data_IF_235861119493
#
_entry.id   IF_235861119493
#
_cell.length_a   1.000
_cell.length_b   1.000
_cell.length_c   1.000
_cell.angle_alpha   90.00
_cell.angle_beta   90.00
_cell.angle_gamma   90.00
#
_symmetry.space_group_name_H-M   'P 1'
#
loop_
_entity.id
_entity.type
_entity.pdbx_description
1 polymer ?
#
# COMPACT_ATOMS: atom_id res chain seq x y z
N UNK A 1 -55.48 -9.18 -10.13
CA UNK A 1 -54.01 -8.58 -10.12
C UNK A 1 -53.64 -9.76 -10.86
N UNK A 2 -52.97 -9.53 -12.03
CA UNK A 2 -52.23 -10.09 -12.89
C UNK A 2 -51.04 -10.89 -12.18
N UNK A 3 -50.91 -11.74 -11.81
CA UNK A 3 -49.16 -12.00 -11.10
C UNK A 3 -48.09 -11.88 -11.95
N UNK A 4 -47.23 -10.75 -11.65
CA UNK A 4 -46.09 -10.30 -12.12
C UNK A 4 -45.24 -11.65 -12.25
N UNK A 5 -44.78 -12.49 -13.71
CA UNK A 5 -44.11 -13.03 -13.97
C UNK A 5 -42.68 -12.49 -14.02
N UNK A 6 -42.32 -12.47 -12.76
CA UNK A 6 -40.61 -11.90 -12.42
C UNK A 6 -39.71 -13.01 -13.36
N UNK A 7 -39.37 -12.42 -14.14
CA UNK A 7 -38.37 -13.52 -15.52
C UNK A 7 -36.99 -13.38 -14.48
N UNK A 8 -36.50 -14.83 -14.84
CA UNK A 8 -35.23 -14.72 -13.81
C UNK A 8 -34.10 -13.84 -13.84
N UNK A 9 -33.88 -14.12 -12.66
CA UNK A 9 -32.53 -13.09 -11.81
C UNK A 9 -31.33 -13.05 -12.63
N UNK A 10 -31.08 -12.51 -13.84
CA UNK A 10 -29.47 -12.74 -14.28
C UNK A 10 -28.52 -11.85 -14.22
N UNK A 11 -27.25 -12.20 -13.67
CA UNK A 11 -26.15 -12.02 -12.58
C UNK A 11 -25.30 -11.65 -13.06
N UNK A 12 -24.79 -10.38 -14.33
CA UNK A 12 -23.49 -10.32 -15.25
C UNK A 12 -22.34 -10.49 -14.16
N UNK A 13 -21.01 -10.98 -13.96
CA UNK A 13 -20.06 -10.88 -13.22
C UNK A 13 -19.20 -10.64 -14.31
N UNK A 14 -18.94 -9.53 -14.27
CA UNK A 14 -17.49 -8.70 -15.40
C UNK A 14 -16.30 -8.95 -14.55
N UNK A 15 -15.14 -9.69 -15.16
CA UNK A 15 -14.16 -9.24 -14.55
C UNK A 15 -13.97 -11.16 -13.78
N UNK A 16 -15.09 -11.97 -13.98
CA UNK A 16 -15.23 -13.17 -12.98
C UNK A 16 -14.15 -14.28 -13.76
N UNK A 17 -13.78 -14.18 -14.18
CA UNK A 17 -11.95 -14.86 -14.25
C UNK A 17 -11.10 -15.11 -13.08
N UNK A 18 -10.81 -13.44 -12.59
CA UNK A 18 -9.54 -12.85 -11.84
C UNK A 18 -10.49 -13.65 -10.66
N UNK A 19 -9.10 -13.24 -9.50
CA UNK A 19 -9.74 -13.66 -7.60
C UNK A 19 -10.78 -13.60 -7.55
N UNK A 20 -11.41 -12.54 -6.91
CA UNK A 20 -12.97 -12.36 -6.91
C UNK A 20 -14.07 -12.44 -7.13
N UNK A 21 -13.93 -12.94 -8.78
CA UNK A 21 -14.98 -13.40 -9.50
C UNK A 21 -14.82 -14.49 -9.33
N UNK A 22 -13.26 -15.91 -9.35
CA UNK A 22 -13.69 -17.12 -9.04
C UNK A 22 -14.14 -17.46 -7.63
N UNK A 23 -13.80 -16.53 -6.78
CA UNK A 23 -14.72 -16.81 -5.35
C UNK A 23 -15.62 -16.84 -5.29
N UNK A 24 -16.31 -15.87 -5.83
CA UNK A 24 -17.71 -15.76 -6.09
C UNK A 24 -18.36 -16.70 -6.58
N UNK A 25 -17.65 -17.08 -8.04
CA UNK A 25 -18.68 -18.37 -8.69
C UNK A 25 -17.90 -19.80 -7.81
N UNK A 26 -17.04 -19.85 -7.03
CA UNK A 26 -17.30 -20.88 -6.08
C UNK A 26 -18.13 -20.93 -4.95
N UNK A 27 -18.85 -20.10 -4.66
CA UNK A 27 -19.46 -19.42 -3.23
C UNK A 27 -21.09 -19.89 -4.14
N UNK A 28 -21.44 -19.01 -5.38
CA UNK A 28 -22.36 -19.84 -6.10
C UNK A 28 -22.88 -21.36 -6.54
N UNK A 29 -21.21 -22.00 -6.79
CA UNK A 29 -21.62 -22.89 -7.51
C UNK A 29 -21.01 -24.37 -6.17
N UNK A 30 -20.55 -24.31 -5.58
CA UNK A 30 -20.30 -25.07 -4.89
C UNK A 30 -20.76 -25.01 -2.94
N UNK A 31 -21.38 -23.65 -2.81
CA UNK A 31 -21.55 -23.44 -0.99
C UNK A 31 -22.91 -23.37 -0.88
N UNK A 32 -23.71 -23.24 -2.35
CA UNK A 32 -24.75 -23.11 -2.15
C UNK A 32 -25.50 -21.54 -1.96
N UNK A 33 -24.73 -20.31 -2.86
CA UNK A 33 -24.84 -19.19 -3.12
C UNK A 33 -25.21 -18.81 -3.73
N UNK A 34 -25.73 -19.84 -4.68
CA UNK A 34 -27.16 -19.61 -6.10
C UNK A 34 -28.42 -19.69 -5.30
N UNK A 35 -29.38 -18.85 -5.77
CA UNK A 35 -30.90 -18.99 -5.18
C UNK A 35 -31.38 -19.73 -6.33
N UNK A 36 -32.72 -19.99 -6.04
CA UNK A 36 -33.66 -20.48 -7.52
C UNK A 36 -34.29 -19.11 -8.15
N UNK A 37 -34.07 -19.49 -9.70
CA UNK A 37 -34.34 -18.56 -10.70
C UNK A 37 -32.97 -17.68 -10.78
N UNK A 38 -32.08 -17.75 -10.53
CA UNK A 38 -31.00 -17.51 -10.73
C UNK A 38 -30.05 -17.47 -11.97
N UNK A 39 -29.25 -17.09 -12.93
CA UNK A 39 -28.55 -17.04 -13.77
C UNK A 39 -27.46 -16.66 -13.27
N UNK A 40 -26.19 -17.07 -13.27
CA UNK A 40 -24.47 -16.38 -12.97
C UNK A 40 -23.94 -16.71 -14.73
N UNK A 41 -23.41 -15.31 -14.60
CA UNK A 41 -22.32 -15.51 -15.99
C UNK A 41 -21.60 -14.68 -15.90
N UNK A 42 -20.30 -15.52 -15.79
CA UNK A 42 -18.84 -15.11 -15.07
C UNK A 42 -18.21 -14.70 -16.48
N UNK A 43 -18.04 -13.23 -16.81
CA UNK A 43 -17.64 -12.70 -17.94
C UNK A 43 -15.77 -12.64 -18.01
N UNK A 44 -14.86 -12.99 -18.95
CA UNK A 44 -13.74 -12.86 -19.34
C UNK A 44 -13.53 -12.00 -20.08
N UNK A 45 -12.38 -11.62 -19.99
CA UNK A 45 -11.73 -10.46 -21.18
C UNK A 45 -11.10 -11.57 -22.76
N UNK A 46 -11.83 -12.61 -22.50
CA UNK A 46 -11.73 -13.79 -23.66
C UNK A 46 -13.10 -13.76 -24.52
N UNK A 47 -13.77 -13.35 -23.70
CA UNK A 47 -15.30 -13.17 -24.27
C UNK A 47 -15.48 -11.92 -24.86
N UNK A 48 -15.04 -10.26 -24.09
CA UNK A 48 -15.17 -8.87 -24.33
C UNK A 48 -13.97 -8.45 -23.64
N UNK A 49 -13.44 -7.46 -24.78
CA UNK A 49 -12.86 -6.35 -24.18
C UNK A 49 -13.85 -5.03 -23.88
N UNK A 50 -13.53 -4.94 -22.56
CA UNK A 50 -14.73 -3.86 -21.63
C UNK A 50 -13.87 -2.84 -21.73
N UNK A 51 -13.09 -2.43 -22.56
CA UNK A 51 -12.34 -0.92 -23.28
C UNK A 51 -12.80 -0.75 -24.05
N UNK A 52 -13.81 -1.35 -24.98
CA UNK A 52 -14.51 -1.64 -26.22
C UNK A 52 -15.74 -1.10 -26.03
N UNK A 53 -16.58 -0.56 -26.24
CA UNK A 53 -18.24 -0.35 -26.10
C UNK A 53 -18.70 -1.31 -27.20
N UNK A 54 -18.60 -1.21 -27.96
CA UNK A 54 -18.73 -2.25 -29.05
C UNK A 54 -19.21 -3.43 -28.32
N UNK A 55 -18.42 -4.00 -28.27
CA UNK A 55 -17.76 -5.18 -27.07
C UNK A 55 -18.52 -5.70 -26.23
N UNK A 56 -18.68 -4.38 -24.87
CA UNK A 56 -19.02 -3.94 -24.05
C UNK A 56 -20.79 -4.43 -24.19
N UNK A 57 -21.56 -3.58 -25.01
CA UNK A 57 -22.74 -3.61 -25.96
C UNK A 57 -23.22 -5.31 -26.04
N UNK A 58 -22.48 -5.55 -26.97
CA UNK A 58 -22.51 -6.75 -27.50
C UNK A 58 -22.25 -8.15 -26.64
N UNK A 59 -22.00 -8.09 -25.42
CA UNK A 59 -22.39 -8.70 -24.17
C UNK A 59 -23.31 -8.64 -23.36
N UNK A 60 -23.84 -7.15 -23.13
CA UNK A 60 -25.02 -6.87 -22.35
C UNK A 60 -26.30 -7.62 -23.52
N UNK A 61 -26.21 -7.24 -24.47
CA UNK A 61 -26.84 -7.67 -25.62
C UNK A 61 -27.14 -9.37 -25.51
N UNK A 62 -25.92 -9.91 -25.63
CA UNK A 62 -26.10 -11.47 -25.49
C UNK A 62 -26.94 -11.78 -24.37
N UNK A 63 -26.15 -11.27 -23.01
CA UNK A 63 -26.81 -11.87 -21.62
C UNK A 63 -28.11 -11.28 -21.20
N UNK A 64 -28.72 -10.37 -21.30
CA UNK A 64 -29.57 -9.30 -21.09
C UNK A 64 -29.45 -9.17 -19.52
N UNK A 65 -28.50 -9.02 -18.75
CA UNK A 65 -28.74 -8.88 -17.61
C UNK A 65 -29.34 -8.21 -16.38
N UNK A 66 -30.24 -8.82 -15.67
CA UNK A 66 -30.55 -7.93 -14.90
C UNK A 66 -29.66 -6.80 -13.97
N UNK A 67 -28.72 -7.44 -13.42
CA UNK A 67 -27.79 -7.23 -11.76
C UNK A 67 -26.66 -7.15 -12.64
N UNK A 68 -25.72 -6.46 -12.01
CA UNK A 68 -24.04 -6.68 -12.33
C UNK A 68 -23.32 -6.30 -11.64
N UNK A 69 -22.01 -7.21 -11.49
CA UNK A 69 -21.67 -7.35 -10.54
C UNK A 69 -19.92 -7.28 -11.31
N UNK A 70 -19.04 -5.71 -10.77
CA UNK A 70 -18.48 -5.18 -11.73
C UNK A 70 -17.41 -5.01 -10.95
N UNK A 71 -16.30 -6.35 -11.46
CA UNK A 71 -15.26 -6.66 -10.85
C UNK A 71 -13.99 -6.32 -11.97
N UNK A 72 -14.32 -5.91 -13.16
CA UNK A 72 -13.35 -6.15 -13.99
C UNK A 72 -12.40 -4.61 -14.16
N UNK A 73 -11.42 -4.48 -13.93
CA UNK A 73 -10.17 -3.11 -13.81
C UNK A 73 -8.96 -3.56 -14.54
N UNK A 74 -8.54 -2.93 -15.05
CA UNK A 74 -7.02 -2.87 -15.46
C UNK A 74 -6.37 -2.77 -14.24
N UNK A 75 -5.61 -3.67 -13.82
CA UNK A 75 -4.75 -4.12 -12.34
C UNK A 75 -3.32 -4.24 -12.58
N UNK A 76 -2.45 -3.98 -11.73
CA UNK A 76 -1.03 -4.66 -11.99
C UNK A 76 -0.57 -4.74 -10.64
N UNK A 77 0.89 -4.80 -10.51
CA UNK A 77 1.34 -4.26 -9.34
C UNK A 77 2.05 -2.87 -9.10
N UNK A 78 2.46 -2.75 -8.09
CA UNK A 78 2.74 -1.18 -7.29
C UNK A 78 3.63 -0.65 -8.70
N UNK A 79 4.79 -0.98 -8.94
CA UNK A 79 5.67 -0.35 -9.94
C UNK A 79 5.19 -0.12 -11.14
N UNK A 80 3.72 -1.43 -11.57
CA UNK A 80 3.42 -1.28 -13.09
C UNK A 80 2.50 0.25 -12.67
N UNK A 81 1.63 0.43 -11.96
CA UNK A 81 0.84 1.19 -11.60
C UNK A 81 1.73 2.77 -11.69
N UNK A 82 2.72 3.10 -11.19
CA UNK A 82 3.90 3.87 -11.45
C UNK A 82 4.19 4.46 -12.68
N UNK A 83 4.86 3.23 -13.41
CA UNK A 83 5.31 3.56 -14.78
C UNK A 83 3.98 4.15 -15.71
N UNK A 84 2.80 3.45 -15.71
CA UNK A 84 1.66 3.52 -16.66
C UNK A 84 0.39 3.99 -16.52
N UNK A 85 0.18 5.37 -15.05
CA UNK A 85 -0.75 6.25 -14.90
C UNK A 85 -1.96 6.19 -15.65
N UNK A 86 -1.09 7.35 -16.77
CA UNK A 86 -2.12 7.46 -17.45
C UNK A 86 -3.21 6.52 -18.20
N UNK A 87 -2.27 5.45 -18.43
CA UNK A 87 -2.73 3.84 -19.20
C UNK A 87 -4.34 3.71 -18.25
N UNK A 88 -3.86 3.17 -16.81
CA UNK A 88 -4.26 2.71 -15.79
C UNK A 88 -5.82 3.60 -15.87
N UNK A 89 -5.56 5.26 -15.46
CA UNK A 89 -6.55 6.13 -15.75
C UNK A 89 -7.55 5.94 -17.12
N UNK A 90 -7.04 5.80 -18.71
CA UNK A 90 -7.63 5.63 -19.87
C UNK A 90 -8.60 4.53 -19.73
N UNK A 91 -7.75 3.60 -19.46
CA UNK A 91 -8.62 1.98 -19.60
C UNK A 91 -9.75 1.86 -18.42
N UNK A 92 -9.10 2.24 -17.29
CA UNK A 92 -10.26 2.12 -16.02
C UNK A 92 -11.53 3.22 -16.14
N UNK A 93 -11.42 4.28 -16.55
CA UNK A 93 -12.26 5.28 -17.25
C UNK A 93 -13.38 4.59 -17.91
N UNK A 94 -12.71 4.26 -19.18
CA UNK A 94 -13.53 3.42 -20.51
C UNK A 94 -14.02 2.04 -20.06
N UNK A 95 -13.75 1.36 -19.09
CA UNK A 95 -14.34 0.31 -18.93
C UNK A 95 -15.43 0.49 -17.77
N UNK A 96 -15.26 1.11 -16.79
CA UNK A 96 -16.13 1.47 -15.69
C UNK A 96 -17.20 2.31 -16.19
N UNK A 97 -17.13 3.41 -17.46
CA UNK A 97 -18.09 4.29 -18.39
C UNK A 97 -19.18 3.90 -19.26
N UNK A 98 -17.88 2.38 -19.85
CA UNK A 98 -19.00 1.79 -20.93
C UNK A 98 -19.84 0.62 -20.42
N UNK A 99 -19.42 -0.33 -18.75
CA UNK A 99 -20.22 -1.23 -18.02
C UNK A 99 -21.69 -0.04 -17.35
N UNK A 100 -21.31 0.94 -17.30
CA UNK A 100 -22.41 1.76 -16.13
C UNK A 100 -23.06 2.23 -17.51
N UNK A 101 -22.78 3.06 -18.39
CA UNK A 101 -23.78 3.39 -19.40
C UNK A 101 -24.37 2.46 -20.26
N UNK A 102 -23.94 1.27 -20.61
CA UNK A 102 -24.59 0.13 -20.86
C UNK A 102 -25.82 -0.61 -19.77
N UNK A 103 -25.31 -0.61 -19.00
CA UNK A 103 -25.81 -1.29 -17.86
C UNK A 103 -27.72 -0.11 -17.37
N UNK A 104 -27.51 1.26 -17.55
CA UNK A 104 -28.21 1.85 -17.43
C UNK A 104 -29.40 1.79 -19.10
N UNK A 105 -28.60 1.94 -19.86
CA UNK A 105 -29.59 1.73 -21.13
C UNK A 105 -30.20 0.74 -21.16
N UNK A 106 -30.09 -0.77 -21.13
CA UNK A 106 -30.41 -1.60 -20.94
C UNK A 106 -31.53 -1.94 -19.84
N UNK A 107 -31.53 -0.66 -18.91
CA UNK A 107 -32.78 -0.81 -17.59
C UNK A 107 -31.71 -2.25 -16.29
N UNK A 108 -30.63 -2.36 -16.38
CA UNK A 108 -29.99 -3.14 -15.41
C UNK A 108 -30.69 -2.91 -13.49
N UNK A 109 -31.46 -3.65 -13.19
CA UNK A 109 -31.98 -2.72 -11.76
C UNK A 109 -30.67 -2.45 -10.82
N UNK A 110 -29.63 -3.14 -10.70
CA UNK A 110 -28.96 -2.91 -9.42
C UNK A 110 -27.43 -3.53 -10.36
N UNK A 111 -26.48 -2.29 -10.19
CA UNK A 111 -24.99 -2.38 -10.23
C UNK A 111 -24.30 -2.36 -9.11
N UNK A 112 -23.64 -3.60 -8.61
CA UNK A 112 -22.14 -3.57 -7.58
C UNK A 112 -21.08 -3.42 -7.84
N UNK A 113 -19.99 -2.20 -8.39
CA UNK A 113 -19.07 -2.12 -8.52
C UNK A 113 -18.24 -2.41 -7.64
N UNK A 114 -17.05 -2.69 -7.79
CA UNK A 114 -15.36 -2.98 -6.59
C UNK A 114 -14.39 -1.58 -6.86
N UNK A 115 -14.94 -0.87 -5.69
CA UNK A 115 -13.64 0.24 -5.76
C UNK A 115 -12.04 -0.65 -4.64
N UNK A 116 -11.05 0.11 -4.43
CA UNK A 116 -10.04 -0.31 -3.67
C UNK A 116 -9.77 0.29 -2.78
N UNK A 117 -9.12 0.07 -1.77
CA UNK A 117 -8.32 1.09 -0.13
C UNK A 117 -7.59 2.41 -1.02
N UNK A 118 -6.80 1.98 -1.90
CA UNK A 118 -6.30 3.37 -2.79
C UNK A 118 -6.50 4.38 -2.64
N UNK A 119 -8.21 4.49 -3.04
CA UNK A 119 -8.62 5.55 -3.39
C UNK A 119 -8.87 6.30 -2.82
N UNK A 120 -8.36 6.07 -0.88
CA UNK A 120 -8.63 7.20 -0.24
C UNK A 120 -7.42 8.13 -0.19
N UNK A 121 -7.63 9.32 0.77
CA UNK A 121 -7.11 10.00 0.48
C UNK A 121 -5.43 9.63 1.16
N UNK A 122 -4.30 10.51 0.60
CA UNK A 122 -2.86 9.93 0.98
C UNK A 122 -2.49 10.84 2.72
N UNK A 123 -2.98 12.20 2.45
CA UNK A 123 -3.01 12.76 3.75
C UNK A 123 -4.04 12.83 4.74
N UNK A 124 -4.62 12.05 5.74
CA UNK A 124 -5.70 11.53 6.21
C UNK A 124 -5.92 11.29 7.81
N UNK A 125 -6.92 11.55 8.33
CA UNK A 125 -7.01 10.61 9.67
C UNK A 125 -7.28 9.55 9.71
N UNK A 126 -7.05 8.67 10.97
CA UNK A 126 -7.48 7.02 10.68
C UNK A 126 -8.31 7.08 12.47
N UNK A 127 -9.30 6.10 12.17
CA UNK A 127 -9.51 4.89 10.79
C UNK A 127 -10.24 5.78 9.68
N UNK A 128 -9.95 5.55 8.62
CA UNK A 128 -10.87 5.64 7.18
C UNK A 128 -12.36 5.14 7.00
N UNK A 129 -12.98 6.10 7.13
CA UNK A 129 -14.41 5.39 6.90
C UNK A 129 -14.73 5.97 5.01
N UNK A 130 -15.95 5.46 4.99
CA UNK A 130 -16.29 5.66 3.40
C UNK A 130 -16.88 7.30 3.19
N UNK A 131 -16.89 7.84 4.15
CA UNK A 131 -17.55 9.81 3.73
C UNK A 131 -15.63 10.12 3.34
N UNK A 132 -14.96 9.44 3.53
CA UNK A 132 -13.82 10.75 3.50
C UNK A 132 -13.04 10.10 2.35
N UNK A 133 -14.18 9.33 1.14
CA UNK A 133 -13.43 9.31 -0.21
C UNK A 133 -12.75 10.06 -1.18
N UNK A 134 -13.76 11.15 -0.57
CA UNK A 134 -13.22 12.39 -1.68
C UNK A 134 -12.45 13.69 -0.91
N UNK A 135 -11.97 13.64 0.79
CA UNK A 135 -11.37 14.18 1.09
C UNK A 135 -10.03 14.57 1.48
N UNK A 136 -9.77 15.05 -0.45
CA UNK A 136 -8.15 14.71 -0.57
C UNK A 136 -7.54 14.43 -1.72
N UNK A 137 -6.56 14.30 -2.23
CA UNK A 137 -5.64 13.76 -3.34
C UNK A 137 -5.08 12.26 -2.69
N UNK A 138 -5.59 11.58 -3.55
CA UNK A 138 -4.77 9.84 -3.11
C UNK A 138 -3.55 10.10 -3.50
N UNK A 139 -2.57 8.72 -2.67
CA UNK A 139 -1.56 8.86 -2.99
C UNK A 139 -0.55 8.91 -4.31
N UNK A 140 0.46 9.69 -5.15
CA UNK A 140 0.65 10.04 -6.02
C UNK A 140 1.48 8.35 -6.93
N UNK A 141 1.53 7.37 -6.34
CA UNK A 141 2.44 6.34 -6.97
C UNK A 141 1.48 5.72 -7.78
N UNK A 142 0.26 5.45 -7.65
CA UNK A 142 -1.29 4.95 -8.67
C UNK A 142 -2.47 6.54 -8.77
N UNK A 143 -2.37 7.49 -8.51
CA UNK A 143 -3.51 8.27 -8.92
C UNK A 143 -4.30 8.19 -10.25
N UNK A 144 -3.59 7.53 -10.83
CA UNK A 144 -4.61 7.19 -11.89
C UNK A 144 -5.82 6.21 -11.86
N UNK A 145 -5.08 4.71 -11.46
CA UNK A 145 -5.91 4.48 -11.42
C UNK A 145 -7.09 4.28 -10.05
N UNK A 146 -6.79 5.04 -9.14
CA UNK A 146 -7.49 5.52 -7.51
C UNK A 146 -8.51 6.61 -8.20
N UNK A 147 -7.87 7.48 -8.69
CA UNK A 147 -9.16 8.58 -9.50
C UNK A 147 -10.10 8.06 -10.66
N UNK A 148 -9.82 7.11 -11.15
CA UNK A 148 -10.62 6.24 -12.04
C UNK A 148 -11.76 5.35 -11.72
N UNK A 149 -11.06 4.86 -9.91
CA UNK A 149 -12.31 3.95 -9.22
C UNK A 149 -12.89 5.02 -8.71
N UNK A 150 -12.50 6.32 -7.90
CA UNK A 150 -12.98 7.37 -7.51
C UNK A 150 -14.67 7.79 -8.29
N UNK A 151 -13.98 8.22 -9.62
CA UNK A 151 -14.76 8.75 -10.58
C UNK A 151 -16.19 7.44 -10.57
N UNK A 152 -15.83 6.01 -10.37
CA UNK A 152 -17.02 5.00 -10.46
C UNK A 152 -18.41 5.97 -9.49
N UNK A 153 -17.97 6.09 -7.67
CA UNK A 153 -18.89 6.55 -6.83
C UNK A 153 -19.11 7.57 -7.41
N UNK A 154 -18.91 8.38 -7.90
CA UNK A 154 -19.63 9.96 -8.59
C UNK A 154 -20.67 9.29 -9.72
N UNK A 155 -20.07 8.64 -10.75
CA UNK A 155 -20.89 7.81 -11.56
C UNK A 155 -22.03 7.39 -10.72
N UNK A 156 -22.15 6.35 -9.86
CA UNK A 156 -22.96 6.11 -9.08
C UNK A 156 -23.97 7.05 -8.37
N UNK A 157 -23.59 7.97 -7.91
CA UNK A 157 -24.42 9.11 -7.65
C UNK A 157 -25.09 10.12 -8.48
N UNK A 158 -24.26 10.48 -9.82
CA UNK A 158 -24.79 11.02 -10.74
C UNK A 158 -26.56 10.06 -11.56
N UNK A 159 -26.29 8.81 -11.71
CA UNK A 159 -27.21 8.01 -11.66
C UNK A 159 -28.58 7.71 -11.11
N UNK A 160 -28.12 7.73 -10.03
CA UNK A 160 -29.34 7.95 -8.85
C UNK A 160 -29.94 9.24 -9.07
N UNK A 161 -28.92 10.27 -9.16
CA UNK A 161 -29.69 11.94 -8.87
C UNK A 161 -30.81 11.71 -10.32
N UNK A 162 -30.09 11.40 -11.32
CA UNK A 162 -30.68 12.21 -12.38
C UNK A 162 -31.97 10.80 -13.05
N UNK A 163 -31.84 9.45 -12.61
CA UNK A 163 -32.40 8.40 -12.91
C UNK A 163 -32.82 7.67 -11.90
N UNK A 164 -32.92 7.73 -10.64
CA UNK A 164 -33.26 6.77 -9.74
C UNK A 164 -32.81 5.30 -9.84
N UNK A 165 -31.37 5.35 -10.21
CA UNK A 165 -30.69 3.65 -10.40
C UNK A 165 -29.99 3.50 -9.00
N UNK A 166 -29.96 2.81 -8.68
CA UNK A 166 -29.56 2.31 -7.29
C UNK A 166 -28.32 1.50 -7.54
N UNK A 167 -27.09 2.21 -7.91
CA UNK A 167 -25.74 1.50 -8.48
C UNK A 167 -24.85 1.93 -7.02
N UNK A 168 -24.37 0.99 -6.72
CA UNK A 168 -23.47 1.41 -5.64
C UNK A 168 -21.82 0.33 -5.61
N UNK A 169 -21.45 0.25 -4.75
CA UNK A 169 -19.96 -0.46 -5.03
C UNK A 169 -19.41 -0.95 -3.42
N UNK A 170 -18.81 -1.47 -3.43
CA UNK A 170 -17.78 -1.67 -2.19
C UNK A 170 -16.32 -1.73 -2.37
N UNK A 171 -15.87 -1.38 -0.89
CA UNK A 171 -13.92 -0.98 -0.96
C UNK A 171 -13.40 -2.05 -0.07
N UNK A 172 -13.35 -3.08 -0.73
CA UNK A 172 -12.02 -4.41 -0.20
C UNK A 172 -11.02 -3.45 0.03
N UNK A 173 -10.16 -4.15 0.86
CA UNK A 173 -8.92 -4.00 1.37
C UNK A 173 -8.20 -4.85 0.58
N UNK A 174 -6.92 -5.56 0.78
CA UNK A 174 -5.61 -6.06 0.54
C UNK A 174 -6.38 -7.40 0.25
N UNK A 175 -6.79 -7.89 -0.80
CA UNK A 175 -7.80 -8.51 -1.31
C UNK A 175 -6.81 -10.31 -1.54
N UNK A 176 -6.76 -11.53 -1.05
CA UNK A 176 -5.74 -12.72 -1.34
C UNK A 176 -6.47 -13.60 -1.26
N UNK A 177 -6.08 -14.96 -2.03
CA UNK A 177 -6.75 -16.11 -2.25
C UNK A 177 -6.26 -17.13 -3.39
N UNK A 178 -6.98 -18.08 -3.51
CA UNK A 178 -6.52 -19.05 -5.15
C UNK A 178 -7.01 -17.95 -6.20
N UNK A 179 -6.61 -18.53 -7.43
CA UNK A 179 -6.76 -17.69 -8.59
C UNK A 179 -6.38 -16.32 -8.87
N UNK A 180 -5.55 -15.75 -7.68
CA UNK A 180 -4.60 -14.60 -7.66
C UNK A 180 -3.55 -14.84 -8.96
N UNK A 181 -2.92 -13.35 -9.62
CA UNK A 181 -1.80 -12.79 -10.13
C UNK A 181 -0.56 -13.83 -8.84
N UNK A 182 0.24 -14.85 -9.61
CA UNK A 182 1.46 -14.90 -8.26
C UNK A 182 2.87 -14.64 -9.40
N UNK A 183 2.27 -13.79 -10.10
CA UNK A 183 3.56 -13.30 -11.01
C UNK A 183 4.62 -12.72 -9.58
N UNK A 184 6.10 -12.45 -9.57
CA UNK A 184 6.53 -11.75 -8.47
C UNK A 184 6.60 -10.38 -8.80
N UNK A 185 7.01 -9.47 -10.30
CA UNK A 185 6.59 -8.44 -10.56
C UNK A 185 5.16 -8.20 -10.18
N UNK A 186 4.45 -8.96 -11.56
CA UNK A 186 2.87 -8.06 -11.42
C UNK A 186 1.76 -8.30 -10.42
N UNK A 187 2.07 -9.15 -9.67
CA UNK A 187 1.43 -9.69 -8.49
C UNK A 187 1.15 -8.85 -7.44
N UNK A 188 0.23 -8.36 -7.08
CA UNK A 188 0.11 -8.31 -5.43
C UNK A 188 0.95 -8.45 -4.18
N UNK A 189 1.45 -7.65 -3.04
CA UNK A 189 2.68 -8.30 -2.38
C UNK A 189 2.58 -9.20 -1.33
N UNK A 190 1.21 -9.86 -0.56
CA UNK A 190 0.96 -10.95 -0.36
C UNK A 190 1.13 -12.37 -1.46
N UNK A 191 0.56 -12.40 -2.90
CA UNK A 191 0.76 -13.59 -3.75
C UNK A 191 1.86 -13.13 -4.44
N UNK A 192 2.80 -12.37 -4.90
CA UNK A 192 4.21 -12.67 -4.83
C UNK A 192 5.37 -13.00 -3.93
N UNK A 193 4.91 -12.56 -2.80
CA UNK A 193 5.49 -13.19 -1.20
C UNK A 193 4.95 -15.26 -1.04
N UNK A 194 3.81 -15.31 -1.77
CA UNK A 194 3.79 -17.08 -1.59
C UNK A 194 4.76 -17.38 -2.71
N UNK A 195 4.78 -16.68 -3.73
CA UNK A 195 5.54 -17.33 -4.85
C UNK A 195 7.41 -17.26 -4.47
N UNK A 196 7.86 -15.81 -4.16
CA UNK A 196 9.07 -15.75 -3.42
C UNK A 196 9.41 -16.79 -2.78
N UNK A 197 8.71 -17.22 -2.06
CA UNK A 197 9.04 -18.49 -0.75
C UNK A 197 9.13 -19.48 -1.37
N UNK A 198 7.70 -19.95 -2.17
CA UNK A 198 7.77 -21.04 -2.54
C UNK A 198 8.91 -21.47 -3.92
N UNK A 199 9.35 -20.47 -4.24
CA UNK A 199 10.79 -20.59 -4.83
C UNK A 199 12.23 -20.74 -4.60
N UNK A 200 12.08 -19.43 -3.13
CA UNK A 200 13.37 -19.77 -1.80
C UNK A 200 13.30 -21.03 -1.62
N UNK A 201 11.99 -22.14 -0.88
CA UNK A 201 12.23 -23.17 -0.85
C UNK A 201 12.44 -24.14 -1.76
N UNK A 202 12.58 -23.98 -2.83
CA UNK A 202 12.83 -25.03 -3.84
C UNK A 202 13.97 -24.87 -4.33
N UNK A 203 14.71 -23.45 -4.23
CA UNK A 203 16.00 -23.24 -4.63
C UNK A 203 16.78 -23.48 -3.71
N UNK A 204 16.38 -23.31 -2.19
CA UNK A 204 17.64 -23.60 -0.94
C UNK A 204 18.26 -22.26 -0.67
N UNK A 205 17.22 -20.82 -1.15
CA UNK A 205 17.73 -19.91 -1.56
C UNK A 205 17.46 -18.75 -0.35
N UNK A 206 17.85 -18.07 0.51
CA UNK A 206 17.28 -16.98 0.81
C UNK A 206 16.26 -16.20 0.75
N UNK A 207 14.56 -15.92 1.17
CA UNK A 207 13.78 -15.58 0.94
C UNK A 207 14.11 -13.83 1.04
N UNK A 208 14.06 -12.94 -0.26
CA UNK A 208 14.52 -11.34 0.09
C UNK A 208 12.94 -10.69 -0.47
N UNK A 209 12.70 -10.22 0.41
CA UNK A 209 11.38 -9.15 0.40
C UNK A 209 11.55 -7.51 0.27
N UNK A 210 11.28 -7.06 -0.63
CA UNK A 210 11.47 -5.66 -0.83
C UNK A 210 10.27 -4.94 0.28
N UNK A 211 11.71 -3.96 0.73
CA UNK A 211 11.07 -2.43 1.81
C UNK A 211 11.12 -3.00 2.80
N UNK A 212 10.97 -2.21 3.71
CA UNK A 212 11.77 -2.04 5.33
C UNK A 212 11.22 -3.12 6.13
N UNK A 213 10.01 -3.65 5.36
CA UNK A 213 8.72 -4.20 6.45
C UNK A 213 8.09 -3.33 7.55
N UNK A 214 7.91 -2.64 7.55
CA UNK A 214 7.50 -1.72 8.62
C UNK A 214 6.23 -1.40 8.18
N UNK A 215 5.64 -1.51 6.87
CA UNK A 215 4.32 -0.38 6.04
C UNK A 215 3.29 -1.77 6.78
N UNK A 216 2.26 -1.52 7.44
CA UNK A 216 0.68 -2.01 8.23
C UNK A 216 -0.15 -2.12 6.55
N UNK A 217 -0.80 -3.24 6.78
CA UNK A 217 -1.79 -4.09 5.50
C UNK A 217 -3.17 -4.42 6.13
N UNK A 218 -3.97 -3.91 5.64
CA UNK A 218 -5.30 -4.93 5.57
C UNK A 218 -5.66 -6.32 5.05
N UNK A 219 -5.98 -7.25 5.39
CA UNK A 219 -5.83 -8.51 3.77
C UNK A 219 -7.82 -9.03 4.55
N UNK A 220 -8.00 -9.01 3.34
CA UNK A 220 -9.25 -9.95 3.49
C UNK A 220 -8.89 -11.10 2.77
N UNK A 221 -8.98 -12.42 3.03
CA UNK A 221 -9.79 -13.33 2.71
C UNK A 221 -10.36 -13.71 1.01
N UNK A 222 -10.34 -14.44 0.28
CA UNK A 222 -11.11 -14.02 -0.88
C UNK A 222 -12.68 -14.79 -0.87
N UNK A 223 -12.26 -16.15 -0.12
CA UNK A 223 -13.49 -16.92 0.79
C UNK A 223 -13.74 -16.48 2.00
N UNK A 224 -15.15 -17.15 2.15
CA UNK A 224 -15.56 -16.79 3.59
C UNK A 224 -15.36 -18.29 4.37
N UNK A 225 -14.67 -18.45 5.08
CA UNK A 225 -14.00 -19.78 5.66
C UNK A 225 -15.23 -19.16 7.82
N UNK A 226 -16.10 -19.93 7.62
CA UNK A 226 -16.60 -20.29 8.98
C UNK A 226 -16.02 -21.38 9.99
N UNK A 227 -15.11 -21.98 9.03
CA UNK A 227 -14.14 -22.74 10.50
C UNK A 227 -13.48 -22.41 11.25
N UNK A 228 -12.72 -21.16 11.15
CA UNK A 228 -12.03 -20.40 11.80
C UNK A 228 -12.29 -19.55 12.71
N UNK A 229 -11.69 -20.22 13.47
CA UNK A 229 -12.89 -19.21 15.10
C UNK A 229 -12.52 -17.48 15.39
N UNK A 230 -12.14 -16.85 14.15
CA UNK A 230 -12.12 -15.64 14.32
C UNK A 230 -12.54 -14.75 12.83
N UNK A 231 -13.53 -15.75 12.36
CA UNK A 231 -14.65 -15.17 11.07
C UNK A 231 -14.04 -13.64 10.60
N UNK A 232 -13.03 -14.21 9.75
CA UNK A 232 -12.38 -13.65 8.58
C UNK A 232 -12.52 -11.82 9.27
N UNK A 233 -11.84 -11.53 10.60
CA UNK A 233 -12.25 -9.95 11.07
C UNK A 233 -10.77 -9.51 10.77
N UNK A 234 -10.52 -8.45 9.90
CA UNK A 234 -9.88 -7.51 9.54
C UNK A 234 -7.83 -8.00 10.18
N UNK A 235 -7.68 -8.84 9.20
CA UNK A 235 -6.36 -8.95 9.94
C UNK A 235 -5.02 -7.88 9.49
N UNK A 236 -5.18 -7.12 10.82
CA UNK A 236 -3.72 -6.38 10.24
C UNK A 236 -2.74 -6.99 10.03
N UNK A 237 -1.98 -7.38 9.08
CA UNK A 237 -0.83 -7.91 9.03
C UNK A 237 0.83 -6.94 9.91
N UNK A 238 1.51 -7.21 10.47
CA UNK A 238 2.49 -6.65 10.65
C UNK A 238 3.85 -7.39 10.32
N UNK A 239 4.96 -7.06 10.13
CA UNK A 239 6.13 -8.13 9.84
C UNK A 239 6.47 -8.16 10.91
N UNK A 240 6.45 -7.52 11.94
CA UNK A 240 7.10 -7.95 13.54
C UNK A 240 6.79 -9.36 13.74
N UNK A 241 5.40 -10.06 13.74
CA UNK A 241 5.55 -11.24 13.69
C UNK A 241 6.51 -12.15 13.07
N UNK A 242 6.72 -12.21 11.72
CA UNK A 242 7.51 -12.74 10.47
C UNK A 242 9.03 -12.27 11.65
N UNK A 243 9.31 -11.35 11.94
CA UNK A 243 10.73 -10.78 12.11
C UNK A 243 10.81 -11.29 13.41
N UNK A 244 10.20 -11.49 14.70
CA UNK A 244 10.06 -12.55 15.66
C UNK A 244 10.71 -14.06 15.55
N UNK A 245 10.15 -14.65 14.72
CA UNK A 245 10.50 -15.91 14.26
C UNK A 245 11.60 -16.25 13.54
N UNK A 246 11.89 -14.92 12.46
CA UNK A 246 13.23 -15.09 11.74
C UNK A 246 14.18 -13.50 11.97
N UNK A 247 14.48 -13.75 13.26
CA UNK A 247 15.48 -12.34 13.47
C UNK A 247 16.73 -12.28 12.80
N UNK A 248 17.24 -12.94 11.74
CA UNK A 248 18.24 -12.82 11.05
C UNK A 248 17.29 -12.04 9.56
N UNK A 249 16.98 -12.09 9.08
CA UNK A 249 15.91 -12.08 8.26
C UNK A 249 15.78 -10.48 7.61
N UNK A 250 17.03 -10.47 6.85
CA UNK A 250 17.02 -9.34 6.12
C UNK A 250 15.88 -8.82 5.50
N UNK A 251 15.17 -7.70 5.09
CA UNK A 251 14.37 -6.95 3.74
C UNK A 251 15.51 -6.48 2.87
N UNK A 252 15.12 -6.43 1.54
CA UNK A 252 15.94 -5.58 0.62
C UNK A 252 15.57 -4.35 0.33
N UNK A 253 15.55 -3.16 0.62
CA UNK A 253 15.15 -2.22 0.28
C UNK A 253 14.95 -2.03 -1.08
N UNK A 254 13.87 -0.52 -1.04
CA UNK A 254 13.75 -0.54 -2.46
C UNK A 254 14.13 0.37 -3.15
N UNK A 255 15.33 0.71 -3.15
CA UNK A 255 16.16 1.71 -3.53
C UNK A 255 17.17 0.46 -4.31
N UNK A 256 17.57 -0.55 -3.83
CA UNK A 256 18.12 -1.52 -4.44
C UNK A 256 17.46 -2.37 -5.24
N UNK A 257 16.76 -2.75 -5.14
CA UNK A 257 15.44 -3.29 -6.22
C UNK A 257 15.56 -2.29 -7.06
N UNK A 258 15.23 -1.66 -7.90
CA UNK A 258 15.50 -0.44 -8.66
C UNK A 258 16.54 -0.37 -10.02
N UNK A 259 17.99 -0.44 -9.00
CA UNK A 259 18.90 -1.13 -9.56
C UNK A 259 19.12 -2.17 -10.51
N UNK A 260 18.48 -3.55 -10.26
CA UNK A 260 18.44 -5.10 -10.38
C UNK A 260 18.28 -4.99 -11.80
N UNK A 261 16.95 -4.52 -12.53
CA UNK A 261 16.48 -4.42 -13.67
C UNK A 261 16.92 -3.39 -14.40
N UNK A 262 17.39 -2.37 -14.02
CA UNK A 262 18.01 -1.91 -15.55
C UNK A 262 19.24 -2.01 -15.46
N UNK A 263 20.18 -3.26 -14.76
CA UNK A 263 21.31 -3.44 -15.05
C UNK A 263 21.27 -5.02 -16.27
N UNK A 264 19.68 -5.40 -16.34
CA UNK A 264 19.34 -6.30 -17.23
C UNK A 264 19.08 -6.19 -18.82
N UNK A 265 18.79 -4.80 -18.42
CA UNK A 265 18.61 -4.05 -20.02
C UNK A 265 19.42 -3.23 -20.92
N UNK A 266 20.69 -3.87 -20.76
CA UNK A 266 21.77 -3.37 -21.10
C UNK A 266 22.60 -4.65 -21.98
N UNK A 267 22.21 -5.68 -21.31
CA UNK A 267 22.88 -6.97 -21.61
C UNK A 267 22.02 -8.06 -22.74
N UNK A 268 20.71 -7.48 -23.29
CA UNK A 268 19.59 -8.34 -24.34
C UNK A 268 19.08 -7.53 -25.37
N UNK A 269 20.22 -6.85 -25.73
CA UNK A 269 19.82 -6.61 -27.44
C UNK A 269 20.30 -7.19 -28.59
N UNK A 270 19.92 -8.89 -28.77
CA UNK A 270 20.61 -9.49 -29.69
C UNK A 270 20.64 -8.94 -31.30
N UNK A 271 21.07 -8.32 -32.52
CA UNK A 271 21.02 -8.71 -33.36
C UNK A 271 19.56 -8.03 -34.21
N UNK A 272 19.58 -6.60 -34.53
CA UNK A 272 19.31 -6.58 -35.88
C UNK A 272 19.01 -4.96 -35.89
N UNK A 273 19.70 -4.09 -36.98
CA UNK A 273 19.52 -2.42 -36.81
C UNK A 273 20.86 -1.87 -36.28
N UNK A 274 21.97 -2.21 -36.69
CA UNK A 274 23.01 -1.32 -37.44
C UNK A 274 22.39 0.14 -38.23
N UNK A 275 22.68 1.40 -37.26
CA UNK A 275 23.27 2.32 -38.20
C UNK A 275 22.63 3.78 -37.66
N UNK A 276 23.98 4.44 -37.37
CA UNK A 276 23.42 5.86 -36.90
C UNK A 276 23.76 6.15 -35.44
N UNK A 277 24.93 7.46 -35.21
CA UNK A 277 24.94 8.53 -34.02
C UNK A 277 25.35 8.20 -33.18
N UNK A 278 26.50 7.83 -33.01
CA UNK A 278 27.93 8.79 -32.72
C UNK A 278 27.39 10.21 -31.75
N UNK A 279 28.24 10.24 -30.71
CA UNK A 279 28.82 11.97 -30.12
C UNK A 279 28.40 11.32 -28.20
N UNK A 280 28.96 9.97 -27.65
CA UNK A 280 29.57 10.50 -26.26
C UNK A 280 30.70 10.23 -25.89
N UNK A 281 31.47 9.25 -26.84
CA UNK A 281 32.56 8.56 -26.11
C UNK A 281 34.04 10.05 -25.82
N UNK A 282 33.98 10.82 -25.99
CA UNK A 282 34.59 11.61 -26.00
C UNK A 282 35.23 12.60 -24.72
N UNK A 283 35.00 12.18 -23.63
CA UNK A 283 35.59 12.86 -22.21
C UNK A 283 35.78 11.76 -20.99
N UNK A 284 35.73 10.45 -21.48
CA UNK A 284 36.66 10.03 -20.42
C UNK A 284 38.01 9.30 -20.98
N UNK A 285 38.44 10.12 -21.90
CA UNK A 285 40.07 9.20 -22.51
C UNK A 285 41.33 10.14 -22.20
N UNK A 286 40.82 11.13 -20.85
CA UNK A 286 41.77 12.28 -20.49
C UNK A 286 42.54 11.91 -19.28
N UNK A 287 41.85 11.06 -18.33
CA UNK A 287 42.37 10.56 -17.29
C UNK A 287 42.52 9.44 -16.26
N UNK A 288 42.91 8.58 -17.59
CA UNK A 288 43.53 7.13 -17.16
C UNK A 288 44.89 6.97 -17.60
N UNK A 289 45.45 6.98 -16.54
CA UNK A 289 47.56 6.61 -16.85
C UNK A 289 48.39 7.16 -15.73
N UNK A 290 48.63 5.84 -14.73
CA UNK A 290 49.53 6.64 -13.44
C UNK A 290 49.24 7.33 -12.41
N UNK A 291 48.58 5.98 -11.31
CA UNK A 291 49.59 5.57 -10.73
C UNK A 291 48.87 4.25 -9.70
N UNK A 292 49.53 2.98 -9.71
CA UNK A 292 49.41 2.16 -9.36
C UNK A 292 49.71 2.39 -7.59
N UNK A 293 48.09 1.77 -7.01
CA UNK A 293 48.00 1.16 -5.79
C UNK A 293 46.98 0.42 -5.70
N UNK A 294 47.49 -0.83 -5.56
CA UNK A 294 46.42 -1.90 -5.19
C UNK A 294 45.43 -1.24 -4.35
N UNK A 295 44.38 -0.92 -4.92
CA UNK A 295 42.58 -0.54 -3.94
C UNK A 295 42.38 -1.89 -3.61
N UNK A 296 43.41 -2.79 -2.70
CA UNK A 296 42.27 -3.08 -1.50
C UNK A 296 41.32 -2.56 -1.38
N UNK A 297 40.00 -3.01 -1.68
CA UNK A 297 39.06 -2.62 -1.30
C UNK A 297 38.78 -2.44 0.51
N UNK A 298 39.12 -1.20 0.87
CA UNK A 298 39.17 -1.43 2.42
C UNK A 298 38.09 -1.89 2.73
N UNK A 299 37.23 -2.91 3.33
CA UNK A 299 35.82 -3.38 3.76
C UNK A 299 36.15 -2.61 4.87
N UNK A 300 35.45 -1.40 5.20
CA UNK A 300 35.21 -0.72 6.65
C UNK A 300 34.54 -1.49 7.22
N UNK A 301 35.22 -2.88 7.87
CA UNK A 301 35.19 -2.83 9.67
C UNK A 301 35.18 -1.80 10.47
N UNK A 302 34.28 -0.85 10.76
CA UNK A 302 34.22 -0.44 11.60
C UNK A 302 33.33 0.65 12.28
N UNK A 303 31.87 1.17 11.61
CA UNK A 303 31.09 1.82 11.71
C UNK A 303 29.74 1.09 12.17
N UNK A 304 29.66 0.84 13.38
CA UNK A 304 28.69 0.13 13.83
C UNK A 304 27.34 1.04 13.78
N UNK A 305 27.52 2.50 13.24
CA UNK A 305 25.68 3.29 13.30
C UNK A 305 26.54 4.25 11.80
N UNK A 306 25.56 4.48 11.01
CA UNK A 306 26.10 5.01 10.27
C UNK A 306 26.54 6.57 10.49
N UNK A 307 27.30 7.11 9.26
CA UNK A 307 28.27 8.39 9.76
C UNK A 307 27.13 9.33 9.99
N UNK A 308 27.66 10.10 11.16
CA UNK A 308 26.70 10.94 12.13
C UNK A 308 25.79 10.39 12.97
N UNK A 309 25.58 9.21 13.11
CA UNK A 309 24.61 8.53 14.40
C UNK A 309 25.73 8.73 15.40
N UNK A 310 25.06 8.77 16.63
CA UNK A 310 25.51 8.65 17.89
C UNK A 310 24.85 7.13 18.34
N UNK A 311 26.25 6.26 18.53
CA UNK A 311 26.11 4.70 19.19
C UNK A 311 25.89 4.79 21.01
N UNK A 312 24.34 3.97 20.93
CA UNK A 312 24.35 4.07 22.46
C UNK A 312 23.55 2.20 22.80
N UNK A 313 24.58 1.03 23.13
CA UNK A 313 23.98 -0.04 23.03
C UNK A 313 24.00 -0.77 21.71
N UNK A 314 22.89 -1.27 21.40
CA UNK A 314 22.06 -1.85 19.93
C UNK A 314 21.44 -0.35 19.36
N UNK A 315 21.66 0.81 19.58
CA UNK A 315 20.95 1.68 18.82
C UNK A 315 21.94 2.96 18.53
N UNK A 316 20.98 3.66 17.52
CA UNK A 316 21.87 4.80 17.10
C UNK A 316 20.98 6.01 16.59
N UNK A 317 21.10 7.12 17.48
CA UNK A 317 20.46 8.33 17.92
C UNK A 317 21.37 9.66 16.76
N UNK A 318 20.24 10.30 16.22
CA UNK A 318 20.70 11.40 15.60
C UNK A 318 20.11 12.64 15.83
N UNK A 319 20.09 13.65 16.16
CA UNK A 319 19.54 15.02 15.84
C UNK A 319 19.76 15.70 14.81
N UNK A 320 18.27 16.14 14.49
CA UNK A 320 17.76 17.06 13.29
C UNK A 320 17.89 17.99 13.30
N UNK A 321 18.47 19.70 13.22
CA UNK A 321 18.27 21.30 13.26
C UNK A 321 16.93 21.27 12.17
N UNK A 322 16.00 20.94 11.72
CA UNK A 322 15.35 21.10 10.41
C UNK A 322 13.77 20.88 11.30
N UNK A 323 13.22 22.19 11.50
CA UNK A 323 12.07 22.11 12.03
C UNK A 323 10.76 21.40 11.69
N UNK A 324 9.99 20.29 11.89
CA UNK A 324 8.88 19.99 11.30
C UNK A 324 7.91 19.45 12.14
N UNK A 325 6.59 19.31 11.46
CA UNK A 325 5.40 18.55 11.61
C UNK A 325 5.84 17.05 12.71
N UNK A 326 5.52 16.68 13.66
CA UNK A 326 5.23 15.67 14.64
C UNK A 326 5.21 14.11 13.48
N UNK A 327 4.28 14.68 12.46
CA UNK A 327 4.37 13.11 11.43
C UNK A 327 5.43 13.01 10.45
N UNK A 328 5.72 14.44 10.36
CA UNK A 328 6.50 14.95 9.02
C UNK A 328 7.71 14.60 9.66
N UNK A 329 8.20 14.53 10.66
CA UNK A 329 9.71 14.31 11.83
C UNK A 329 9.59 12.50 11.41
N UNK A 330 8.77 12.27 11.88
CA UNK A 330 8.44 10.55 11.78
C UNK A 330 8.42 9.85 10.26
N UNK A 331 7.63 10.67 9.15
CA UNK A 331 8.35 10.34 8.02
C UNK A 331 9.45 10.32 7.34
N UNK A 332 10.35 11.32 7.87
CA UNK A 332 11.78 11.88 7.95
C UNK A 332 12.58 10.35 8.36
N UNK A 333 12.00 10.74 9.66
CA UNK A 333 13.09 9.45 10.14
C UNK A 333 12.87 7.93 9.58
N UNK A 334 11.74 7.21 9.39
CA UNK A 334 11.13 6.24 8.53
C UNK A 334 12.29 5.98 7.41
N UNK A 335 12.24 7.24 6.51
CA UNK A 335 13.21 7.23 5.69
C UNK A 335 14.43 7.26 5.40
N UNK A 336 15.27 7.05 6.62
CA UNK A 336 16.31 7.00 7.22
C UNK A 336 16.91 5.73 7.90
N UNK A 337 15.52 4.25 7.87
CA UNK A 337 15.62 3.23 8.29
C UNK A 337 15.53 3.33 9.91
N UNK A 338 15.07 4.03 10.52
CA UNK A 338 14.72 4.15 11.78
C UNK A 338 12.78 5.08 12.18
N UNK A 339 12.82 5.64 13.35
CA UNK A 339 11.91 6.25 13.60
C UNK A 339 12.19 7.49 14.48
N UNK A 340 11.63 8.31 14.88
CA UNK A 340 11.05 9.24 16.08
C UNK A 340 11.98 8.48 17.27
N UNK A 341 12.70 8.90 18.04
CA UNK A 341 13.47 8.13 18.92
C UNK A 341 12.28 7.41 20.18
N UNK A 342 12.12 6.38 20.33
CA UNK A 342 11.84 5.88 21.65
C UNK A 342 13.07 6.17 22.85
N UNK A 343 12.56 6.32 23.82
CA UNK A 343 13.27 6.36 24.84
C UNK A 343 13.22 5.37 26.21
N UNK A 344 13.40 4.55 26.06
CA UNK A 344 13.36 3.33 26.60
C UNK A 344 13.98 2.86 28.23
N UNK A 345 15.45 3.91 28.05
CA UNK A 345 15.96 4.28 29.01
C UNK A 345 16.47 5.48 29.55
N UNK A 346 16.81 5.50 31.24
CA UNK A 346 17.23 6.81 31.76
C UNK A 346 18.57 7.25 30.80
N UNK A 347 19.80 6.54 30.28
CA UNK A 347 20.62 6.42 29.39
C UNK A 347 20.63 7.02 28.22
N UNK A 348 19.39 6.98 27.68
CA UNK A 348 18.98 6.89 26.34
C UNK A 348 18.37 8.44 26.63
N UNK A 349 17.71 8.82 27.70
CA UNK A 349 17.46 9.97 28.09
C UNK A 349 18.34 10.82 27.92
N UNK A 350 19.58 10.85 28.97
CA UNK A 350 20.92 11.69 29.10
C UNK A 350 21.60 11.74 27.92
N UNK A 351 21.32 10.73 26.65
CA UNK A 351 21.56 10.82 25.39
C UNK A 351 21.20 11.60 24.74
N UNK A 352 20.03 11.67 24.95
CA UNK A 352 18.77 12.75 23.60
C UNK A 352 18.93 14.13 24.49
N UNK A 353 19.20 14.37 25.73
CA UNK A 353 19.14 15.39 26.33
C UNK A 353 20.61 16.43 25.76
N UNK A 354 21.85 15.77 25.75
CA UNK A 354 22.61 16.16 25.11
C UNK A 354 22.85 16.77 23.54
N UNK A 355 22.51 16.41 22.65
CA UNK A 355 21.88 16.15 21.69
C UNK A 355 20.88 17.70 21.06
N UNK A 356 20.03 17.82 21.57
CA UNK A 356 18.93 18.74 21.72
C UNK A 356 19.54 20.08 22.23
N UNK A 357 19.56 20.89 21.07
CA UNK A 357 19.25 22.59 21.56
C UNK A 357 18.53 23.10 23.24
N UNK A 358 17.23 22.63 22.51
CA UNK A 358 15.95 23.13 23.45
C UNK A 358 15.08 22.22 23.97
N UNK A 359 14.43 21.79 22.45
CA UNK A 359 13.41 20.61 22.74
C UNK A 359 13.11 20.09 21.46
N UNK A 360 12.89 18.76 21.46
CA UNK A 360 12.91 18.32 20.04
C UNK A 360 11.75 17.19 20.29
N UNK A 361 11.22 16.71 18.91
CA UNK A 361 10.35 15.70 19.16
C UNK A 361 10.65 14.24 19.21
N UNK A 362 10.40 13.37 19.85
CA UNK A 362 10.70 11.91 19.92
C UNK A 362 9.34 11.09 19.85
N UNK A 363 9.31 9.95 19.85
CA UNK A 363 8.28 8.69 19.08
C UNK A 363 6.92 8.69 19.87
N UNK A 364 7.08 9.33 21.05
CA UNK A 364 5.92 9.36 22.14
C UNK A 364 4.59 9.99 21.28
N UNK A 365 3.57 9.29 21.43
CA UNK A 365 2.22 10.05 20.77
C UNK A 365 1.02 9.29 21.36
N UNK A 366 -0.17 10.05 21.55
CA UNK A 366 -1.39 9.52 22.26
C UNK A 366 -3.02 9.57 21.52
N UNK A 367 -2.61 10.36 20.46
CA UNK A 367 -3.83 10.59 19.21
C UNK A 367 -5.05 9.24 18.81
N UNK A 368 -4.23 7.73 19.31
CA UNK A 368 -5.43 7.10 19.17
C UNK A 368 -6.32 6.98 19.72
N UNK A 369 -5.77 6.97 21.08
CA UNK A 369 -6.75 7.52 22.47
C UNK A 369 -6.64 8.10 23.54
N UNK A 370 -6.46 9.44 23.66
CA UNK A 370 -6.30 10.03 24.32
C UNK A 370 -5.91 9.14 26.03
N UNK A 371 -4.63 9.90 27.00
CA UNK A 371 -4.02 9.03 27.86
C UNK A 371 -3.75 7.70 27.82
N UNK A 372 -3.50 6.91 26.32
CA UNK A 372 -2.69 5.82 26.06
C UNK A 372 -1.80 6.01 25.10
N UNK A 373 -0.55 6.16 25.69
CA UNK A 373 0.62 6.66 25.42
C UNK A 373 1.34 5.42 24.44
N UNK A 374 1.55 5.72 23.25
CA UNK A 374 2.49 4.71 22.72
C UNK A 374 3.61 4.97 21.70
N UNK A 375 4.59 4.29 21.15
CA UNK A 375 6.06 4.50 21.04
C UNK A 375 5.59 4.17 19.41
N UNK A 376 5.89 5.11 18.17
CA UNK A 376 5.92 4.92 17.15
C UNK A 376 6.45 3.68 16.31
N UNK A 377 7.56 3.55 17.00
CA UNK A 377 8.61 2.09 16.69
C UNK A 377 7.61 0.82 17.01
N UNK A 378 6.24 0.73 17.58
CA UNK A 378 6.18 -0.37 18.43
C UNK A 378 6.81 -0.87 19.69
N UNK A 379 7.81 -0.10 20.05
CA UNK A 379 8.21 -0.69 21.65
C UNK A 379 7.26 -0.81 22.71
N UNK A 380 7.22 -1.25 23.51
CA UNK A 380 7.10 -1.13 24.97
C UNK A 380 6.37 0.70 25.21
N UNK A 381 5.61 1.07 25.89
CA UNK A 381 5.39 1.94 26.15
C UNK A 381 5.17 1.68 27.81
N UNK A 382 6.43 2.14 28.46
CA UNK A 382 6.97 1.93 29.62
C UNK A 382 7.47 3.57 30.64
N UNK A 383 7.59 4.49 29.39
CA UNK A 383 8.43 5.60 29.57
C UNK A 383 7.58 6.72 31.32
N UNK A 384 8.26 6.99 31.97
CA UNK A 384 8.41 7.85 33.21
C UNK A 384 9.06 8.94 33.41
N UNK A 385 9.38 9.19 32.27
CA UNK A 385 10.51 10.60 32.26
C UNK A 385 9.56 11.93 31.96
N UNK A 386 8.62 12.30 32.42
CA UNK A 386 7.37 13.37 32.11
C UNK A 386 8.13 14.33 33.28
N UNK A 387 7.50 15.96 32.80
CA UNK A 387 7.72 16.88 33.35
C UNK A 387 6.73 16.63 34.25
N UNK A 388 7.16 17.76 35.93
CA UNK A 388 6.33 17.97 36.38
C UNK A 388 4.72 18.40 36.60
N UNK A 389 3.61 17.66 36.13
CA UNK A 389 2.51 18.20 35.85
C UNK A 389 2.17 17.40 34.60
N UNK A 390 2.95 16.75 33.69
CA UNK A 390 2.78 16.06 32.35
C UNK A 390 3.05 14.82 32.26
N UNK A 391 1.51 14.14 31.58
CA UNK A 391 1.03 14.78 30.21
C UNK A 391 -0.63 15.49 30.72
N UNK A 392 0.02 16.89 30.36
CA UNK A 392 -1.48 17.39 30.79
C UNK A 392 -2.18 17.49 29.82
N UNK A 393 -2.85 16.85 28.34
CA UNK A 393 -3.57 17.52 27.24
C UNK A 393 -3.93 18.41 26.95
N UNK A 394 -2.98 19.44 27.26
CA UNK A 394 -3.74 21.09 27.31
C UNK A 394 -3.90 21.76 25.89
N UNK A 395 -5.41 20.80 25.39
CA UNK A 395 -6.34 21.39 23.86
C UNK A 395 -5.56 20.43 23.02
N UNK A 396 -5.84 19.24 23.04
CA UNK A 396 -5.57 18.34 22.06
C UNK A 396 -3.75 17.82 22.24
N UNK A 397 -3.39 18.07 23.15
CA UNK A 397 -1.91 17.44 22.90
C UNK A 397 -1.53 16.01 22.84
N UNK A 398 -1.36 15.59 21.68
CA UNK A 398 -0.93 14.01 21.43
C UNK A 398 0.73 13.58 20.86
N UNK A 399 1.42 14.66 21.04
CA UNK A 399 3.03 14.36 20.76
C UNK A 399 3.69 14.35 21.58
N UNK A 400 4.92 13.91 21.84
CA UNK A 400 5.83 14.26 22.89
C UNK A 400 6.91 14.63 22.11
N UNK A 401 7.48 16.12 23.27
CA UNK A 401 8.45 16.92 22.99
C UNK A 401 9.56 16.06 24.15
N UNK A 402 10.61 16.35 23.96
CA UNK A 402 11.68 15.97 24.54
C UNK A 402 12.82 16.85 25.00
N UNK A 403 12.59 17.26 26.16
CA UNK A 403 13.72 18.60 26.40
C UNK A 403 15.38 18.26 27.13
N UNK A 404 15.57 19.70 26.92
CA UNK A 404 17.33 19.33 27.23
C UNK A 404 17.81 19.16 28.99
N UNK A 405 16.65 19.27 29.36
CA UNK A 405 16.44 19.36 30.87
C UNK A 405 16.14 17.44 31.63
N UNK A 406 16.01 16.88 30.31
CA UNK A 406 15.80 15.38 30.46
C UNK A 406 14.44 14.90 30.45
N UNK A 407 13.58 15.48 30.71
CA UNK A 407 12.34 15.56 30.78
C UNK A 407 11.10 15.41 29.69
N UNK A 408 10.01 15.02 29.05
CA UNK A 408 8.93 15.22 28.26
C UNK A 408 8.05 15.79 28.60
N UNK A 409 7.37 16.33 27.38
CA UNK A 409 5.94 16.87 27.98
C UNK A 409 4.94 16.53 26.53
N UNK A 410 3.97 16.62 26.62
CA UNK A 410 3.12 16.67 25.16
C UNK A 410 2.94 18.03 24.79
N UNK A 411 2.87 17.93 23.59
CA UNK A 411 2.46 19.14 22.67
C UNK A 411 1.41 19.12 21.35
N UNK A 412 1.05 19.80 21.14
CA UNK A 412 0.15 19.66 19.64
C UNK A 412 0.98 19.34 18.33
N UNK A 413 1.00 17.99 17.64
CA UNK A 413 1.44 17.40 16.89
C UNK A 413 1.71 18.32 15.59
N UNK A 414 1.37 19.63 15.26
CA UNK A 414 1.41 20.27 14.12
C UNK A 414 2.32 21.24 14.54
N UNK A 415 3.07 21.42 15.45
CA UNK A 415 3.84 22.17 16.24
C UNK A 415 4.91 21.86 15.57
N UNK A 416 5.94 22.86 14.65
CA UNK A 416 7.30 22.34 14.26
C UNK A 416 8.06 22.65 15.39
N UNK A 417 9.11 21.51 15.32
CA UNK A 417 10.40 20.87 16.26
C UNK A 417 11.28 20.77 15.22
N UNK A 418 12.87 20.36 15.83
CA UNK A 418 13.36 19.83 15.82
C UNK A 418 13.45 18.84 16.13
N UNK A 419 14.18 17.43 15.43
CA UNK A 419 13.42 15.94 16.08
C UNK A 419 14.61 15.02 16.24
N UNK A 420 14.46 14.26 16.88
CA UNK A 420 15.60 12.80 17.17
C UNK A 420 15.21 11.59 16.43
N UNK A 421 15.74 11.17 15.28
CA UNK A 421 15.64 9.93 15.30
C UNK A 421 16.39 8.45 15.60
N UNK A 422 15.88 7.41 16.02
CA UNK A 422 16.52 6.30 16.32
C UNK A 422 17.18 5.19 15.49
N UNK A 423 17.36 4.46 15.19
CA UNK A 423 17.40 3.08 14.98
C UNK A 423 18.74 1.85 15.51
N UNK A 424 18.18 1.10 14.61
CA UNK A 424 18.76 -0.04 15.33
C UNK A 424 20.29 -0.15 15.25
N UNK A 425 21.48 -0.54 15.77
CA UNK A 425 22.97 -0.56 15.47
C UNK A 425 23.03 -2.06 14.77
#
# INVERSE_FOLDING_TARGET
MSEIKVGPMRVLVTGGSGLVGKAIEHVVQQEGGKLDGEEWIFLSSKEADLVDIGQTRAVFEKYHPTHVIHLAAKVGGIYQHMKENLQFLRDNIKINDNVLDTAHKMGVTKVVSCLSSCIFPDKTSYPIDETMIHNGPPHDSNFGYSYAKRMIDVQNRAYFQQYGHRYTAVIPTNVFGPYDNFNIEKGHVLSALINKTYKAKNDGTPLNVCGSGAPRRQFIYSLFDTSLSDGQMKKTASNAKLRHYLPDFTFTPLEEDILLPAICYCNHISSSQQEMASALHFIVLLCGLWIGANVTSAHQSGCTCSCGWTKLGSRCFKFFSTPKEWADAERFCTGLDGNLASVLTKEEGKLISKMVKTTAWVGGFDETKDGVWLWNDGRKFDFKMWAKGEPNNLGGEGCMEFRKTGDANDLKCNNLKDFVCAKTA
#
